data_IF_403681982706
#
_entry.id   IF_403681982706
#
_cell.length_a   1.000
_cell.length_b   1.000
_cell.length_c   1.000
_cell.angle_alpha   90.00
_cell.angle_beta   90.00
_cell.angle_gamma   90.00
#
_symmetry.space_group_name_H-M   'P 1'
#
loop_
_entity.id
_entity.type
_entity.pdbx_description
1 polymer ?
#
# COMPACT_ATOMS: atom_id res chain seq x y z
N UNK A 1 -28.86 -39.40 2.30
CA UNK A 1 -28.45 -39.27 1.08
C UNK A 1 -29.26 -38.79 0.25
N UNK A 2 -30.95 -39.34 1.11
CA UNK A 2 -32.05 -38.92 0.30
C UNK A 2 -32.03 -37.30 -0.09
N UNK A 3 -31.96 -37.13 1.67
CA UNK A 3 -31.99 -35.14 1.36
C UNK A 3 -31.19 -34.09 0.92
N UNK A 4 -29.90 -35.34 0.37
CA UNK A 4 -28.58 -34.41 -0.45
C UNK A 4 -29.14 -34.21 -1.74
N UNK A 5 -29.33 -35.33 -2.12
CA UNK A 5 -30.57 -35.71 -4.02
C UNK A 5 -31.31 -34.91 -3.91
N UNK A 6 -32.30 -34.87 -3.14
CA UNK A 6 -33.70 -33.31 -2.71
C UNK A 6 -33.32 -32.23 -3.43
N UNK A 7 -32.28 -32.38 -2.09
CA UNK A 7 -31.86 -30.34 -2.62
C UNK A 7 -30.83 -30.51 -3.65
N UNK A 8 -30.22 -31.08 -4.47
CA UNK A 8 -29.49 -31.15 -5.48
C UNK A 8 -30.21 -31.21 -6.55
N UNK A 9 -31.51 -31.95 -6.17
CA UNK A 9 -32.31 -31.98 -7.55
C UNK A 9 -33.40 -30.72 -7.55
N UNK A 10 -33.57 -29.74 -6.37
CA UNK A 10 -34.24 -28.38 -6.16
C UNK A 10 -33.22 -27.39 -6.70
N UNK A 11 -31.92 -27.64 -6.37
CA UNK A 11 -31.13 -26.35 -6.86
C UNK A 11 -31.04 -27.16 -8.74
N UNK A 12 -31.12 -27.98 -9.34
CA UNK A 12 -30.83 -28.05 -10.97
C UNK A 12 -32.08 -27.47 -11.28
N UNK A 13 -33.68 -27.88 -10.76
CA UNK A 13 -34.57 -27.08 -11.08
C UNK A 13 -34.40 -25.68 -10.68
N UNK A 14 -34.06 -25.11 -10.07
CA UNK A 14 -33.95 -23.95 -9.85
C UNK A 14 -33.11 -22.82 -11.27
N UNK A 15 -31.78 -23.95 -11.29
CA UNK A 15 -31.06 -23.55 -12.23
C UNK A 15 -31.69 -23.81 -13.80
N UNK A 16 -32.62 -24.40 -14.00
CA UNK A 16 -32.81 -24.90 -15.14
C UNK A 16 -34.13 -23.34 -15.35
N UNK A 17 -34.77 -23.29 -14.51
CA UNK A 17 -35.68 -21.84 -14.59
C UNK A 17 -35.17 -20.62 -15.06
N UNK A 18 -33.27 -20.43 -14.87
CA UNK A 18 -32.60 -19.69 -15.10
C UNK A 18 -32.10 -19.46 -16.12
N UNK A 19 -31.88 -20.72 -16.94
CA UNK A 19 -31.62 -20.34 -18.67
C UNK A 19 -32.61 -20.38 -19.41
N UNK A 20 -33.07 -18.99 -19.96
CA UNK A 20 -33.82 -19.29 -21.08
C UNK A 20 -32.98 -18.90 -22.20
N UNK A 21 -33.34 -19.83 -23.26
CA UNK A 21 -32.40 -19.78 -24.69
C UNK A 21 -33.06 -18.78 -25.35
N UNK A 22 -33.46 -17.76 -24.99
CA UNK A 22 -34.04 -16.53 -26.28
C UNK A 22 -33.05 -15.12 -26.57
N UNK A 23 -32.21 -15.58 -26.07
CA UNK A 23 -30.89 -13.78 -26.30
C UNK A 23 -30.01 -14.04 -27.45
N UNK A 24 -29.84 -14.67 -28.17
CA UNK A 24 -29.05 -14.89 -29.25
C UNK A 24 -29.78 -14.58 -30.60
N UNK A 25 -29.86 -12.90 -30.74
CA UNK A 25 -30.00 -12.50 -32.02
C UNK A 25 -28.81 -11.00 -32.35
N UNK A 26 -27.63 -11.21 -32.77
CA UNK A 26 -26.86 -10.82 -33.28
C UNK A 26 -27.35 -9.13 -34.35
N UNK A 27 -26.67 -8.42 -33.94
CA UNK A 27 -27.09 -7.09 -34.39
C UNK A 27 -26.10 -6.31 -33.64
N UNK A 28 -25.34 -5.27 -34.84
CA UNK A 28 -23.80 -4.93 -34.44
C UNK A 28 -24.26 -3.67 -33.75
N UNK A 29 -23.00 -2.64 -33.42
CA UNK A 29 -23.01 -1.86 -32.12
C UNK A 29 -23.49 -0.40 -32.61
N UNK A 30 -24.65 0.03 -31.89
CA UNK A 30 -24.73 1.52 -31.94
C UNK A 30 -24.41 1.99 -30.34
N UNK A 31 -23.40 3.07 -30.42
CA UNK A 31 -22.75 3.13 -28.81
C UNK A 31 -23.83 3.49 -27.76
N UNK A 32 -24.61 3.35 -27.31
CA UNK A 32 -25.98 2.99 -27.11
C UNK A 32 -26.42 1.70 -26.20
N UNK A 33 -25.56 1.00 -27.07
CA UNK A 33 -26.14 -0.61 -26.88
C UNK A 33 -25.20 -0.94 -25.71
N UNK A 34 -23.65 -0.81 -25.03
CA UNK A 34 -23.36 -1.45 -24.07
C UNK A 34 -23.58 -0.98 -23.28
N UNK A 35 -24.19 0.13 -22.59
CA UNK A 35 -25.40 0.65 -21.38
C UNK A 35 -26.34 -0.18 -21.27
N UNK A 36 -27.13 -1.08 -22.45
CA UNK A 36 -28.05 -2.10 -22.50
C UNK A 36 -27.86 -3.55 -21.72
N UNK A 37 -26.24 -3.89 -22.44
CA UNK A 37 -25.89 -5.20 -22.30
C UNK A 37 -25.36 -4.77 -21.10
N UNK A 38 -25.07 -3.89 -20.41
CA UNK A 38 -24.63 -4.24 -18.44
C UNK A 38 -25.88 -4.08 -17.78
N UNK A 39 -26.94 -3.20 -18.17
CA UNK A 39 -28.24 -3.16 -17.65
C UNK A 39 -28.54 -4.87 -17.36
N UNK A 40 -28.67 -5.34 -18.62
CA UNK A 40 -29.10 -6.66 -18.63
C UNK A 40 -28.29 -8.20 -18.05
N UNK A 41 -27.52 -8.00 -17.60
CA UNK A 41 -26.22 -8.41 -16.80
C UNK A 41 -26.56 -8.09 -15.24
N UNK A 42 -26.79 -7.14 -14.96
CA UNK A 42 -27.51 -6.55 -13.51
C UNK A 42 -28.79 -6.86 -13.11
N UNK A 43 -29.52 -6.90 -14.27
CA UNK A 43 -30.97 -7.87 -13.94
C UNK A 43 -30.78 -9.07 -13.56
N UNK A 44 -29.85 -9.99 -14.18
CA UNK A 44 -29.56 -11.37 -14.33
C UNK A 44 -29.07 -11.31 -13.06
N UNK A 45 -28.00 -10.82 -12.24
CA UNK A 45 -27.60 -10.54 -11.04
C UNK A 45 -28.47 -10.46 -9.80
N UNK A 46 -29.30 -9.11 -9.76
CA UNK A 46 -30.32 -8.80 -9.21
C UNK A 46 -31.61 -10.55 -8.90
N UNK A 47 -31.50 -11.04 -9.61
CA UNK A 47 -32.11 -12.31 -10.02
C UNK A 47 -32.19 -12.92 -9.41
N UNK A 48 -30.45 -13.57 -9.60
CA UNK A 48 -30.22 -14.77 -8.63
C UNK A 48 -29.39 -14.49 -7.35
N UNK A 49 -29.10 -13.16 -7.25
CA UNK A 49 -28.90 -12.89 -5.75
C UNK A 49 -29.62 -13.45 -4.70
N UNK A 50 -30.74 -13.42 -4.58
CA UNK A 50 -31.10 -14.27 -3.16
C UNK A 50 -31.02 -15.55 -3.21
N UNK A 51 -30.97 -16.51 -4.14
CA UNK A 51 -30.63 -17.68 -4.33
C UNK A 51 -29.20 -17.93 -3.78
N UNK A 52 -28.22 -17.11 -4.63
CA UNK A 52 -26.42 -17.36 -4.32
C UNK A 52 -26.43 -17.67 -2.97
N UNK A 53 -27.42 -16.19 -1.85
CA UNK A 53 -26.78 -15.98 -1.16
C UNK A 53 -27.18 -16.65 -0.11
N UNK A 54 -28.68 -17.61 0.20
CA UNK A 54 -29.36 -18.70 0.91
C UNK A 54 -28.64 -19.81 0.59
N UNK A 55 -28.03 -20.48 -0.29
CA UNK A 55 -27.13 -21.60 -0.78
C UNK A 55 -25.72 -21.72 -0.22
N UNK A 56 -25.13 -20.23 -0.76
CA UNK A 56 -23.69 -20.08 0.43
C UNK A 56 -23.67 -20.25 1.42
N UNK A 57 -25.03 -19.26 2.25
CA UNK A 57 -25.30 -19.61 3.79
C UNK A 57 -25.07 -21.17 4.55
N UNK A 58 -26.39 -21.82 3.65
CA UNK A 58 -26.30 -23.16 4.38
C UNK A 58 -25.02 -23.89 3.83
N UNK A 59 -24.32 -23.76 2.67
CA UNK A 59 -22.94 -24.76 2.51
C UNK A 59 -22.21 -24.34 4.07
N UNK A 60 -22.25 -22.90 3.85
CA UNK A 60 -21.60 -22.23 5.31
C UNK A 60 -21.62 -22.83 6.47
N UNK A 61 -22.82 -23.23 7.12
CA UNK A 61 -23.58 -23.60 8.25
C UNK A 61 -23.29 -25.29 8.53
N UNK A 62 -23.46 -25.93 6.93
CA UNK A 62 -23.18 -27.15 6.94
C UNK A 62 -21.78 -27.65 7.02
N UNK A 63 -20.51 -26.44 6.67
CA UNK A 63 -19.30 -26.86 6.79
C UNK A 63 -18.84 -26.39 8.42
N UNK A 64 -19.67 -25.46 8.98
CA UNK A 64 -18.94 -25.22 10.00
C UNK A 64 -19.29 -26.47 11.34
N UNK A 65 -20.70 -26.88 11.36
CA UNK A 65 -21.06 -27.99 11.66
C UNK A 65 -19.98 -29.41 11.30
N UNK A 66 -19.79 -29.39 10.51
CA UNK A 66 -19.08 -30.92 10.02
C UNK A 66 -17.18 -30.61 10.60
N UNK A 67 -17.10 -29.01 10.77
CA UNK A 67 -15.61 -28.69 11.54
C UNK A 67 -15.20 -29.30 12.77
N UNK A 68 -16.38 -29.28 13.74
CA UNK A 68 -16.51 -29.28 15.09
C UNK A 68 -16.25 -28.13 15.68
N UNK A 69 -17.03 -27.78 16.31
CA UNK A 69 -16.67 -26.35 17.59
C UNK A 69 -15.14 -26.01 17.67
N UNK A 70 -14.87 -27.45 18.61
CA UNK A 70 -13.33 -27.42 18.65
C UNK A 70 -12.19 -26.55 17.84
N UNK A 71 -12.31 -26.77 16.27
CA UNK A 71 -11.03 -26.58 15.82
C UNK A 71 -11.40 -24.90 15.29
N UNK A 72 -12.99 -24.64 15.79
CA UNK A 72 -13.02 -22.91 15.32
C UNK A 72 -13.07 -21.58 16.37
N UNK A 73 -12.29 -22.71 17.25
CA UNK A 73 -12.64 -22.08 19.04
C UNK A 73 -11.61 -20.28 18.92
N UNK A 74 -11.90 -19.60 18.15
CA UNK A 74 -11.08 -18.41 18.28
C UNK A 74 -12.46 -17.01 18.07
N UNK A 75 -12.26 -16.50 19.16
CA UNK A 75 -13.37 -14.94 19.75
C UNK A 75 -13.60 -13.82 18.33
N UNK A 76 -14.16 -14.61 16.96
CA UNK A 76 -14.08 -13.71 15.93
C UNK A 76 -15.78 -13.48 15.53
N UNK A 77 -16.15 -11.93 16.07
CA UNK A 77 -17.61 -11.54 15.78
C UNK A 77 -17.98 -12.30 13.77
N UNK A 78 -16.76 -11.53 13.41
CA UNK A 78 -16.95 -12.11 12.17
C UNK A 78 -17.60 -13.85 11.58
N UNK A 79 -16.71 -14.46 12.42
CA UNK A 79 -17.51 -15.82 11.97
C UNK A 79 -19.14 -16.23 12.74
N UNK A 80 -19.50 -15.62 13.22
CA UNK A 80 -20.75 -15.61 13.54
C UNK A 80 -21.76 -14.62 12.77
N UNK A 81 -21.11 -14.13 11.40
CA UNK A 81 -22.23 -13.65 10.07
C UNK A 81 -21.98 -14.82 9.22
N UNK A 82 -23.30 -14.53 8.43
CA UNK A 82 -23.25 -15.18 6.95
C UNK A 82 -21.94 -14.31 6.64
N UNK A 83 -22.01 -15.62 5.46
CA UNK A 83 -20.90 -14.89 4.06
C UNK A 83 -21.72 -13.70 3.84
N UNK A 84 -22.71 -13.78 3.00
CA UNK A 84 -23.77 -13.08 2.69
C UNK A 84 -23.38 -11.40 2.92
N UNK A 85 -24.23 -11.78 4.38
CA UNK A 85 -23.85 -10.20 5.48
C UNK A 85 -22.46 -9.86 5.87
N UNK A 86 -21.17 -10.28 5.99
CA UNK A 86 -19.91 -10.07 5.76
C UNK A 86 -19.89 -9.26 4.65
N UNK A 87 -19.96 -9.95 3.27
CA UNK A 87 -19.51 -9.16 2.08
C UNK A 87 -20.49 -7.98 2.10
N UNK A 88 -21.65 -8.17 2.56
CA UNK A 88 -23.01 -7.23 1.52
C UNK A 88 -22.52 -5.96 2.72
N UNK A 89 -21.06 -6.20 4.11
CA UNK A 89 -21.00 -5.41 5.15
C UNK A 89 -19.81 -4.41 4.31
N UNK A 90 -18.89 -5.24 4.15
CA UNK A 90 -18.02 -4.74 2.91
C UNK A 90 -17.89 -4.16 1.74
N UNK A 91 -19.29 -4.25 1.36
CA UNK A 91 -19.57 -3.65 -0.38
C UNK A 91 -20.60 -2.55 0.22
N UNK A 92 -20.63 -2.01 1.23
CA UNK A 92 -21.44 -1.03 1.96
C UNK A 92 -20.63 0.28 1.44
N UNK A 93 -19.09 0.15 2.25
CA UNK A 93 -18.37 1.17 2.05
C UNK A 93 -17.01 0.68 1.18
N UNK A 94 -16.91 0.36 0.35
CA UNK A 94 -15.82 -0.11 -0.38
C UNK A 94 -14.59 0.95 -0.29
N UNK A 95 -14.77 2.56 0.00
CA UNK A 95 -13.88 3.45 -0.54
C UNK A 95 -12.92 3.14 0.71
N UNK A 96 -12.61 2.69 1.92
CA UNK A 96 -12.23 2.29 2.80
C UNK A 96 -10.97 1.27 1.91
N UNK A 97 -11.12 -0.14 1.65
CA UNK A 97 -10.53 -0.37 1.11
C UNK A 97 -9.71 -0.05 -0.35
N UNK A 98 -10.35 0.69 -1.23
CA UNK A 98 -9.88 1.16 -2.35
C UNK A 98 -8.74 2.07 -1.95
N UNK A 99 -9.03 2.95 -0.89
CA UNK A 99 -8.17 3.89 -0.39
C UNK A 99 -6.65 3.26 -0.11
N UNK A 100 -6.86 2.29 0.37
CA UNK A 100 -5.97 1.30 0.86
C UNK A 100 -4.82 0.73 -0.01
N UNK A 101 -5.70 0.35 -1.32
CA UNK A 101 -4.92 0.19 -2.29
C UNK A 101 -4.26 0.82 -3.20
N UNK A 102 -5.13 2.24 -2.84
CA UNK A 102 -4.00 3.34 -3.75
C UNK A 102 -2.75 3.42 -3.51
N UNK A 103 -1.54 3.37 -4.10
CA UNK A 103 -0.07 3.97 -3.74
C UNK A 103 0.16 5.50 -3.29
N UNK A 104 0.51 5.55 -2.39
CA UNK A 104 1.12 6.87 -2.22
C UNK A 104 2.16 7.35 -2.83
N UNK A 105 2.09 8.61 -3.61
CA UNK A 105 2.89 9.07 -4.23
C UNK A 105 4.54 9.27 -3.59
N UNK A 106 4.22 9.19 -2.47
CA UNK A 106 5.80 9.20 -1.58
C UNK A 106 6.70 7.93 -1.53
N UNK A 107 5.73 6.95 -1.76
CA UNK A 107 6.76 5.55 -1.70
C UNK A 107 7.33 5.18 -3.05
N UNK A 108 6.64 5.95 -4.01
CA UNK A 108 7.38 5.73 -5.30
C UNK A 108 7.74 6.40 -6.33
N UNK A 109 9.06 6.46 -6.28
CA UNK A 109 9.71 7.78 -7.42
C UNK A 109 9.09 7.38 -8.82
N UNK A 110 8.04 8.34 -9.52
CA UNK A 110 7.71 7.92 -10.71
C UNK A 110 8.34 8.41 -11.82
N UNK A 111 8.87 7.49 -12.81
CA UNK A 111 9.74 7.70 -13.53
C UNK A 111 9.37 8.56 -14.60
N UNK A 112 10.28 10.16 -15.06
CA UNK A 112 9.29 10.84 -15.28
C UNK A 112 9.37 12.31 -14.88
N UNK A 113 8.91 11.81 -13.72
CA UNK A 113 8.65 13.64 -12.59
C UNK A 113 10.24 14.05 -12.72
N UNK A 114 10.47 14.99 -13.47
CA UNK A 114 11.71 16.11 -13.01
C UNK A 114 11.90 16.30 -11.57
N UNK A 115 12.83 15.94 -11.13
CA UNK A 115 13.24 16.71 -9.84
C UNK A 115 13.04 18.08 -9.23
N UNK A 116 12.13 18.20 -8.88
CA UNK A 116 11.48 19.61 -8.67
C UNK A 116 11.50 19.61 -7.05
N UNK A 117 12.60 20.10 -6.39
CA UNK A 117 12.16 20.12 -4.95
C UNK A 117 11.91 18.90 -3.88
N UNK A 118 12.81 19.16 -2.76
CA UNK A 118 12.46 18.04 -1.75
C UNK A 118 11.20 18.47 -0.67
N UNK A 119 9.96 17.54 -0.93
CA UNK A 119 9.28 17.55 -0.13
C UNK A 119 10.01 17.82 1.74
N UNK A 120 10.01 19.04 1.97
CA UNK A 120 9.37 19.16 2.96
C UNK A 120 8.58 18.13 3.85
N UNK A 121 8.85 17.77 4.85
CA UNK A 121 8.06 17.22 5.60
C UNK A 121 6.65 17.98 6.22
N UNK A 122 5.44 18.27 4.90
CA UNK A 122 4.50 18.82 5.92
C UNK A 122 3.73 17.85 5.91
N UNK A 123 3.79 17.78 7.50
CA UNK A 123 2.14 16.59 8.16
C UNK A 123 1.53 17.20 7.87
N UNK A 124 0.16 16.63 7.21
CA UNK A 124 -1.15 16.63 7.03
C UNK A 124 -2.04 16.78 6.07
N UNK A 125 -1.32 16.76 4.85
CA UNK A 125 -2.55 16.30 3.64
C UNK A 125 -1.43 16.15 2.24
N UNK A 126 -1.59 14.93 1.66
CA UNK A 126 -2.89 14.42 0.99
C UNK A 126 -3.24 13.26 1.11
N UNK A 127 -4.37 12.75 2.53
CA UNK A 127 -4.90 11.38 2.29
C UNK A 127 -5.03 10.37 1.66
N UNK A 128 -5.48 10.82 0.12
CA UNK A 128 -5.97 10.36 -1.06
C UNK A 128 -4.70 9.85 -2.28
N UNK A 129 -4.65 8.50 -1.74
CA UNK A 129 -3.47 7.82 -2.94
C UNK A 129 -3.60 8.37 -4.22
N UNK A 130 -2.61 8.00 -5.28
CA UNK A 130 -3.53 8.51 -6.70
C UNK A 130 -4.21 7.44 -7.40
N UNK A 131 -5.16 7.54 -7.87
CA UNK A 131 -6.62 6.98 -8.00
C UNK A 131 -5.85 6.06 -9.91
N UNK A 132 -5.09 6.31 -10.10
CA UNK A 132 -4.35 5.54 -11.52
C UNK A 132 -3.42 4.96 -10.84
N UNK A 133 -2.59 4.75 -9.71
CA UNK A 133 -1.45 3.74 -9.37
C UNK A 133 -2.06 2.66 -8.14
N UNK A 134 -2.84 1.32 -8.48
CA UNK A 134 -3.19 0.53 -7.12
C UNK A 134 -1.98 -0.12 -6.81
N UNK A 135 -1.56 -0.36 -5.76
CA UNK A 135 -0.98 -1.76 -5.08
C UNK A 135 -1.40 -3.10 -4.84
N UNK A 136 -1.74 -3.52 -5.78
CA UNK A 136 -1.95 -4.96 -5.50
C UNK A 136 -1.16 -5.69 -4.70
N UNK A 137 -0.09 -5.31 -3.98
CA UNK A 137 1.16 -6.11 -3.73
C UNK A 137 0.26 -7.14 -2.66
N UNK A 138 -0.19 -6.44 -1.53
CA UNK A 138 -0.53 -7.30 -0.70
C UNK A 138 -1.78 -8.53 -1.13
N UNK A 139 -2.28 -8.12 -2.26
CA UNK A 139 -3.48 -9.58 -2.33
C UNK A 139 -2.75 -10.57 -3.04
N UNK A 140 -1.61 -10.14 -4.35
CA UNK A 140 -0.50 -10.83 -4.70
C UNK A 140 0.61 -11.55 -3.58
N UNK A 141 0.57 -11.36 -2.85
CA UNK A 141 0.84 -12.42 -1.52
C UNK A 141 0.51 -12.91 -1.07
N UNK A 142 -0.98 -12.84 -1.19
CA UNK A 142 -2.34 -13.67 -0.60
C UNK A 142 -2.37 -15.04 -1.56
N UNK A 143 -2.29 -14.56 -2.87
CA UNK A 143 -2.06 -15.45 -3.50
C UNK A 143 -1.26 -16.14 -3.81
N UNK A 144 -0.21 -15.70 -3.82
CA UNK A 144 1.24 -16.34 -3.87
C UNK A 144 1.20 -17.49 -2.60
N UNK A 145 0.78 -16.94 -1.09
CA UNK A 145 0.83 -17.73 0.17
C UNK A 145 -0.22 -19.01 -0.45
N UNK A 146 -1.68 -18.87 -0.97
CA UNK A 146 -2.56 -19.60 -0.87
C UNK A 146 -2.12 -20.95 -2.00
N UNK A 147 -1.68 -20.32 -3.10
CA UNK A 147 -0.76 -21.27 -3.96
C UNK A 147 0.39 -21.81 -3.16
N UNK A 148 1.18 -21.24 -2.91
CA UNK A 148 1.90 -21.96 -2.19
C UNK A 148 1.74 -23.16 -0.94
N UNK A 149 0.93 -22.55 -0.48
CA UNK A 149 -0.18 -24.04 0.87
C UNK A 149 -0.93 -25.06 -0.33
N UNK A 150 -1.32 -24.84 -1.24
CA UNK A 150 -1.64 -25.67 -2.15
C UNK A 150 -0.96 -26.77 -2.65
N UNK A 151 0.69 -26.81 -2.80
CA UNK A 151 1.11 -27.10 -4.01
C UNK A 151 2.40 -28.32 -2.80
N UNK A 152 1.94 -27.71 -1.65
CA UNK A 152 3.30 -28.89 -0.31
C UNK A 152 2.93 -28.11 0.97
N UNK A 153 2.08 -28.88 1.78
CA UNK A 153 1.95 -28.92 3.04
C UNK A 153 2.81 -28.91 3.94
N UNK A 154 4.38 -29.24 3.36
CA UNK A 154 5.45 -29.27 3.93
C UNK A 154 6.88 -28.52 4.05
N UNK A 155 6.89 -28.15 2.64
CA UNK A 155 7.97 -27.38 1.99
C UNK A 155 7.41 -25.99 2.53
N UNK A 156 6.39 -25.40 2.60
CA UNK A 156 5.71 -24.05 2.26
C UNK A 156 6.46 -23.02 3.47
N UNK A 157 6.62 -23.35 4.85
CA UNK A 157 6.82 -22.21 6.03
C UNK A 157 8.13 -22.43 5.95
N UNK A 158 8.91 -23.00 4.90
CA UNK A 158 10.35 -22.85 5.25
C UNK A 158 10.75 -21.96 3.82
N UNK A 159 9.93 -21.82 2.87
CA UNK A 159 10.02 -20.79 1.75
C UNK A 159 9.64 -19.75 2.42
N UNK A 160 8.52 -19.68 3.20
CA UNK A 160 8.05 -17.92 3.38
C UNK A 160 8.72 -17.20 4.78
N UNK A 161 9.34 -18.09 5.77
CA UNK A 161 10.08 -17.69 6.43
C UNK A 161 11.63 -16.93 5.41
N UNK A 162 11.89 -17.82 4.43
CA UNK A 162 13.18 -17.52 3.53
C UNK A 162 12.82 -16.34 2.79
N UNK A 163 11.61 -15.87 2.27
CA UNK A 163 11.14 -14.28 2.05
C UNK A 163 10.96 -13.15 2.41
N UNK A 164 10.18 -13.55 3.84
CA UNK A 164 10.53 -12.54 5.00
C UNK A 164 11.91 -12.11 5.83
N UNK A 165 12.99 -12.95 5.49
CA UNK A 165 13.82 -12.74 5.92
C UNK A 165 14.94 -11.94 5.15
N UNK A 166 14.59 -11.83 3.87
CA UNK A 166 15.09 -10.77 2.34
C UNK A 166 14.38 -9.69 2.21
N UNK A 167 13.29 -9.24 3.12
CA UNK A 167 12.96 -8.06 3.38
C UNK A 167 14.02 -7.06 3.96
N UNK A 168 14.86 -6.13 3.21
CA UNK A 168 15.28 -5.21 3.82
C UNK A 168 14.45 -4.61 4.58
N UNK A 169 15.25 -4.30 6.32
CA UNK A 169 14.44 -3.67 7.05
C UNK A 169 14.51 -2.31 6.73
N UNK A 170 14.07 -1.66 6.77
CA UNK A 170 13.66 -0.45 6.59
C UNK A 170 14.90 0.41 7.37
N UNK A 171 16.21 0.68 7.32
CA UNK A 171 17.06 1.61 8.85
C UNK A 171 16.90 3.03 8.18
N UNK A 172 16.61 3.70 9.83
CA UNK A 172 16.23 4.98 9.70
C UNK A 172 17.46 5.76 8.96
N UNK A 173 17.35 6.30 8.14
CA UNK A 173 18.62 7.49 7.68
C UNK A 173 19.64 8.04 8.61
N UNK A 174 20.39 7.10 8.96
CA UNK A 174 21.47 7.83 9.89
C UNK A 174 22.65 7.90 9.28
N UNK A 175 23.37 8.79 9.59
CA UNK A 175 24.63 9.38 8.76
C UNK A 175 25.74 8.94 9.42
N UNK A 176 26.21 7.86 8.57
CA UNK A 176 26.86 6.61 8.30
C UNK A 176 28.31 7.73 8.94
N UNK A 177 28.47 8.54 8.11
CA UNK A 177 29.88 9.40 8.41
C UNK A 177 29.67 9.53 9.85
N UNK A 178 28.70 10.77 10.00
CA UNK A 178 29.13 11.12 11.75
C UNK A 178 29.23 9.69 12.85
N UNK A 179 29.84 8.30 12.42
CA UNK A 179 29.73 7.71 13.15
C UNK A 179 31.39 8.11 13.50
N UNK A 180 32.31 7.62 14.22
CA UNK A 180 33.68 7.75 14.75
C UNK A 180 34.25 9.09 14.02
N UNK A 181 33.69 10.20 14.46
CA UNK A 181 34.69 11.86 14.01
C UNK A 181 34.97 11.82 12.75
N UNK A 182 34.38 11.50 11.69
CA UNK A 182 34.78 11.52 10.30
C UNK A 182 33.52 13.36 9.65
N UNK A 183 32.97 13.48 10.46
CA UNK A 183 31.87 14.90 10.21
C UNK A 183 32.23 15.59 11.63
N UNK A 184 32.77 16.99 11.65
CA UNK A 184 32.67 17.37 12.26
C UNK A 184 31.53 17.89 13.03
N UNK A 185 31.51 18.03 14.34
CA UNK A 185 30.18 18.32 15.20
C UNK A 185 30.23 19.63 15.79
N UNK A 186 29.76 20.25 15.73
CA UNK A 186 29.45 21.97 16.39
C UNK A 186 28.70 21.20 18.03
N UNK A 187 29.71 20.38 18.87
CA UNK A 187 28.43 20.30 19.90
C UNK A 187 29.77 21.05 21.26
N UNK A 188 29.36 21.81 22.03
CA UNK A 188 30.26 22.14 23.23
C UNK A 188 30.65 20.99 23.97
N UNK A 189 31.76 21.70 24.20
CA UNK A 189 31.95 20.12 25.28
C UNK A 189 32.82 20.73 26.61
N UNK A 190 31.71 20.50 28.04
CA UNK A 190 32.10 21.31 28.86
C UNK A 190 33.29 21.32 29.69
N UNK A 191 34.38 20.02 29.26
CA UNK A 191 35.34 20.12 29.82
C UNK A 191 37.26 21.17 29.26
N UNK A 192 36.72 21.34 28.01
CA UNK A 192 37.46 22.48 27.37
C UNK A 192 36.80 24.07 26.87
N UNK A 193 35.54 24.45 27.75
CA UNK A 193 34.84 25.50 27.17
C UNK A 193 35.87 26.73 27.91
N UNK A 194 36.29 26.66 29.59
CA UNK A 194 37.49 27.23 29.94
C UNK A 194 39.18 27.01 29.88
N UNK A 195 39.07 26.23 29.02
CA UNK A 195 40.57 25.60 29.06
C UNK A 195 41.79 26.85 29.25
N UNK A 196 41.97 27.62 28.49
CA UNK A 196 42.40 28.68 28.62
C UNK A 196 41.45 30.18 28.43
N UNK A 197 41.87 31.16 29.16
CA UNK A 197 41.65 32.53 29.22
C UNK A 197 42.29 33.11 28.23
N UNK A 198 41.56 34.13 27.14
CA UNK A 198 41.80 35.09 26.37
C UNK A 198 42.52 35.64 26.57
N UNK A 199 44.01 35.32 25.66
CA UNK A 199 45.04 36.36 25.68
C UNK A 199 45.00 37.63 24.56
N UNK A 200 44.76 39.18 24.66
CA UNK A 200 44.53 39.51 24.37
C UNK A 200 46.18 40.11 22.98
N UNK A 201 45.93 39.68 21.90
CA UNK A 201 46.74 39.76 20.91
C UNK A 201 46.87 41.49 20.39
N UNK A 202 48.07 42.05 20.41
CA UNK A 202 48.04 43.49 19.74
C UNK A 202 48.62 43.02 18.36
N UNK A 203 47.26 43.36 17.50
CA UNK A 203 47.55 43.66 16.13
C UNK A 203 48.61 44.58 15.84
N UNK A 204 49.63 44.62 15.33
CA UNK A 204 50.34 45.84 14.97
C UNK A 204 49.68 46.76 13.98
N UNK A 205 49.70 47.69 13.75
CA UNK A 205 49.12 48.88 13.54
C UNK A 205 49.11 48.89 12.17
N UNK A 206 50.50 48.67 11.45
CA UNK A 206 50.50 48.28 10.21
C UNK A 206 49.96 47.05 9.47
N UNK A 207 49.18 46.17 10.16
CA UNK A 207 49.20 45.05 10.02
C UNK A 207 48.09 44.88 8.80
N UNK A 208 47.21 46.14 8.72
CA UNK A 208 45.89 46.09 7.70
C UNK A 208 46.75 46.29 6.44
N UNK A 209 47.14 47.27 6.34
CA UNK A 209 47.59 47.61 5.29
C UNK A 209 48.73 46.35 4.81
N UNK A 210 49.66 45.44 5.40
CA UNK A 210 50.55 44.35 5.28
C UNK A 210 49.47 43.33 4.86
N UNK A 211 48.06 43.31 5.09
CA UNK A 211 46.94 42.14 4.63
C UNK A 211 46.58 42.33 3.36
N UNK A 212 46.13 43.61 3.39
CA UNK A 212 45.97 44.19 1.78
C UNK A 212 46.66 43.97 0.62
N UNK A 213 48.16 44.04 0.82
CA UNK A 213 49.17 44.14 0.10
C UNK A 213 50.15 42.52 0.25
N UNK A 214 49.45 41.45 0.89
CA UNK A 214 50.09 40.76 1.03
C UNK A 214 50.00 39.76 -0.56
N UNK A 215 49.52 39.45 -0.90
CA UNK A 215 49.37 39.06 -2.70
C UNK A 215 49.47 40.21 -3.68
N UNK A 216 50.23 40.41 -4.46
CA UNK A 216 50.02 41.10 -5.60
C UNK A 216 48.76 41.99 -5.95
N UNK A 217 48.45 43.11 -5.89
CA UNK A 217 47.08 43.47 -5.91
C UNK A 217 46.88 43.15 -7.72
N UNK A 218 46.05 42.29 -7.77
CA UNK A 218 45.14 42.10 -9.25
C UNK A 218 44.42 43.68 -9.17
N UNK A 219 44.72 44.30 -10.39
CA UNK A 219 44.42 45.38 -10.99
C UNK A 219 43.02 45.40 -11.07
N UNK A 220 41.79 45.46 -9.80
CA UNK A 220 40.41 45.58 -10.47
C UNK A 220 40.73 47.54 -9.87
N UNK A 221 41.14 47.95 -11.04
CA UNK A 221 40.46 49.61 -10.92
C UNK A 221 38.77 49.34 -11.10
N UNK A 222 38.36 49.92 -9.71
CA UNK A 222 36.98 49.89 -9.63
C UNK A 222 36.65 50.90 -10.61
N UNK A 223 36.01 51.26 -11.80
CA UNK A 223 35.94 52.02 -13.00
C UNK A 223 34.95 52.82 -11.83
N UNK A 224 34.60 53.94 -11.33
CA UNK A 224 33.93 54.85 -10.80
C UNK A 224 32.96 55.06 -11.80
N UNK A 225 31.22 54.81 -11.64
CA UNK A 225 30.13 54.81 -12.76
C UNK A 225 29.59 56.22 -11.82
N UNK A 226 30.02 57.78 -13.33
CA UNK A 226 28.88 58.82 -12.41
C UNK A 226 28.61 58.98 -14.20
#
# INVERSE_FOLDING_TARGET
>A
MVELLSSLSHSERCLETFVNPDLMTDTLPDSNEESDEWSQVQKLHTRITPFRNTEIDKWQRKTQVTTGAAALKGKLHTFNQNISDQVAGYMRDPSRMINRMYLRKSDVGVFGESAAEPATTVEGKDVEGDPELIDDSEFYHQLLKEFLESCDSGASESAFYALRKKQNKKRKLVDRRASKSRKIRYSVHEKIANFMAPVPMTVPPMASKLFENLFGTGNLQKSAAV
#
